data_IF_796181193385
#
_entry.id   IF_796181193385
#
_cell.length_a   1.000
_cell.length_b   1.000
_cell.length_c   1.000
_cell.angle_alpha   90.00
_cell.angle_beta   90.00
_cell.angle_gamma   90.00
#
_symmetry.space_group_name_H-M   'P 1'
#
loop_
_entity.id
_entity.type
_entity.pdbx_description
1 polymer ?
#
# COMPACT_ATOMS: atom_id res chain seq x y z
N UNK A 1 16.18 -19.98 8.19
CA UNK A 1 15.26 -19.96 8.73
C UNK A 1 14.39 -20.44 8.23
N UNK A 2 13.75 -22.13 7.45
CA UNK A 2 13.07 -22.47 6.68
C UNK A 2 11.49 -22.12 7.11
N UNK A 3 10.71 -21.21 6.20
CA UNK A 3 9.32 -21.08 6.40
C UNK A 3 8.41 -22.19 5.97
N UNK A 4 7.27 -22.40 6.84
CA UNK A 4 6.35 -23.11 6.80
C UNK A 4 5.41 -22.20 5.36
N UNK A 5 4.34 -23.29 4.79
CA UNK A 5 3.89 -22.61 3.84
C UNK A 5 2.64 -21.78 4.60
N UNK A 6 2.19 -21.86 5.68
CA UNK A 6 1.27 -20.77 6.62
C UNK A 6 1.95 -19.26 6.99
N UNK A 7 3.70 -19.68 7.41
CA UNK A 7 4.49 -18.26 7.67
C UNK A 7 4.44 -17.69 6.76
N UNK A 8 5.07 -18.19 5.41
CA UNK A 8 4.96 -17.59 4.07
C UNK A 8 3.47 -16.91 3.54
N UNK A 9 2.50 -17.74 3.74
CA UNK A 9 1.08 -17.25 3.29
C UNK A 9 0.66 -15.93 4.17
N UNK A 10 0.97 -15.97 5.85
CA UNK A 10 0.49 -15.16 6.59
C UNK A 10 1.38 -13.26 6.43
N UNK A 11 2.65 -13.33 5.11
CA UNK A 11 3.29 -12.50 4.14
C UNK A 11 2.88 -11.60 3.45
N UNK A 12 1.81 -12.44 2.98
CA UNK A 12 1.26 -12.01 1.60
C UNK A 12 0.10 -11.47 1.49
N UNK A 13 0.16 -9.80 0.86
CA UNK A 13 -0.68 -9.36 0.13
C UNK A 13 -1.33 -9.81 -1.09
N UNK A 14 -2.17 -10.37 -1.05
CA UNK A 14 -2.80 -10.94 -2.15
C UNK A 14 -3.81 -9.23 -3.26
N UNK A 15 -3.76 -9.66 -4.32
CA UNK A 15 -4.18 -7.86 -4.76
C UNK A 15 -5.20 -8.07 -5.90
N UNK A 16 -6.45 -7.61 -5.87
CA UNK A 16 -6.90 -7.58 -7.45
C UNK A 16 -7.21 -5.81 -7.67
N UNK A 17 -6.07 -5.36 -8.29
CA UNK A 17 -5.82 -3.83 -8.36
C UNK A 17 -5.72 -3.50 -10.25
N UNK A 18 -5.97 -4.40 -10.47
CA UNK A 18 -5.71 -4.07 -12.29
C UNK A 18 -7.31 -3.68 -12.40
N UNK A 19 -6.97 -2.43 -13.35
CA UNK A 19 -8.16 -1.96 -14.08
C UNK A 19 -9.53 -2.19 -14.56
N UNK A 20 -9.10 -3.60 -14.88
CA UNK A 20 -10.22 -4.45 -15.20
C UNK A 20 -10.46 -5.88 -14.70
N UNK A 21 -10.22 -5.58 -13.05
CA UNK A 21 -10.81 -6.57 -12.09
C UNK A 21 -11.97 -6.00 -12.33
N UNK A 22 -12.78 -6.90 -12.40
CA UNK A 22 -14.39 -6.96 -11.68
C UNK A 22 -14.68 -7.49 -10.40
N UNK A 23 -16.60 -7.93 -9.83
CA UNK A 23 -16.73 -8.31 -8.50
C UNK A 23 -16.07 -9.57 -8.51
N UNK A 24 -16.48 -10.09 -9.63
CA UNK A 24 -15.67 -11.84 -9.61
C UNK A 24 -14.02 -11.62 -9.65
N UNK A 25 -13.75 -10.98 -9.94
CA UNK A 25 -11.87 -10.93 -9.57
C UNK A 25 -11.92 -10.76 -7.61
N UNK A 26 -12.48 -9.86 -7.14
CA UNK A 26 -12.60 -9.66 -6.28
C UNK A 26 -13.31 -10.78 -5.11
N UNK A 27 -14.36 -11.87 -5.71
CA UNK A 27 -14.36 -12.65 -4.91
C UNK A 27 -13.63 -13.57 -4.58
N UNK A 28 -12.64 -14.52 -6.18
CA UNK A 28 -11.40 -15.16 -5.81
C UNK A 28 -10.39 -14.80 -5.09
N UNK A 29 -10.12 -13.38 -5.16
CA UNK A 29 -8.85 -12.84 -4.49
C UNK A 29 -9.73 -13.03 -2.67
N UNK A 30 -10.59 -12.34 -2.09
CA UNK A 30 -11.07 -13.01 -0.94
C UNK A 30 -11.23 -14.29 -0.89
N UNK A 31 -11.67 -15.56 -1.44
CA UNK A 31 -11.78 -17.05 -1.14
C UNK A 31 -10.52 -17.37 -1.47
N UNK A 32 -9.71 -16.65 -1.60
CA UNK A 32 -8.08 -17.28 -1.73
C UNK A 32 -7.52 -16.85 -0.29
N UNK A 33 -7.53 -15.59 -0.32
CA UNK A 33 -7.19 -14.99 1.14
C UNK A 33 -7.79 -16.03 2.38
N UNK A 34 -8.84 -16.51 2.37
CA UNK A 34 -9.78 -16.76 3.14
C UNK A 34 -8.73 -18.62 3.53
N UNK A 35 -9.23 -19.12 2.29
CA UNK A 35 -8.56 -20.36 2.11
C UNK A 35 -6.90 -20.95 2.67
N UNK A 36 -5.91 -19.77 1.74
CA UNK A 36 -4.36 -19.98 2.09
C UNK A 36 -4.04 -18.87 3.55
N UNK A 37 -4.73 -18.36 4.34
CA UNK A 37 -4.71 -17.56 5.23
C UNK A 37 -3.64 -16.14 4.99
N UNK A 38 -3.63 -15.66 3.40
CA UNK A 38 -3.39 -14.70 3.18
C UNK A 38 -3.18 -13.38 4.10
N UNK A 39 -2.39 -12.53 4.74
CA UNK A 39 -2.61 -11.47 5.63
C UNK A 39 -3.18 -10.06 5.03
N UNK A 40 -3.52 -10.08 3.56
CA UNK A 40 -4.25 -8.90 3.49
C UNK A 40 -5.04 -9.31 1.86
N UNK A 41 -6.09 -8.48 1.39
CA UNK A 41 -6.47 -8.26 0.34
C UNK A 41 -6.50 -7.17 -0.20
N UNK A 42 -6.31 -7.33 -0.89
CA UNK A 42 -5.75 -5.24 -1.69
C UNK A 42 -6.56 -5.44 -2.78
N UNK A 43 -7.44 -4.52 -2.35
CA UNK A 43 -7.83 -3.69 -3.55
C UNK A 43 -8.20 -2.39 -4.20
N UNK A 44 -8.63 -1.91 -5.32
CA UNK A 44 -9.03 -0.68 -5.48
C UNK A 44 -10.09 0.15 -5.08
N UNK A 45 -10.13 1.31 -4.35
CA UNK A 45 -10.63 1.80 -3.62
C UNK A 45 -12.23 1.82 -3.69
N UNK A 46 -13.06 1.96 -5.08
CA UNK A 46 -14.28 1.21 -4.91
C UNK A 46 -15.10 -0.38 -4.34
N UNK A 47 -13.89 -1.47 -4.61
CA UNK A 47 -14.27 -2.63 -3.91
C UNK A 47 -13.72 -2.87 -2.55
N UNK A 48 -13.42 -1.87 -1.77
CA UNK A 48 -13.22 -1.85 0.01
C UNK A 48 -14.19 -2.24 0.50
N UNK A 49 -15.13 -1.35 0.37
CA UNK A 49 -16.63 -1.12 1.48
C UNK A 49 -17.35 -3.02 0.73
N UNK A 50 -17.05 -3.84 -0.11
CA UNK A 50 -17.97 -5.07 -0.45
C UNK A 50 -17.01 -5.93 0.18
N UNK A 51 -15.27 -5.66 -0.20
CA UNK A 51 -14.37 -6.79 0.33
C UNK A 51 -14.68 -6.44 1.40
N UNK A 52 -14.56 -5.73 2.51
CA UNK A 52 -14.61 -5.42 3.81
C UNK A 52 -15.93 -6.26 4.16
N UNK A 53 -17.36 -6.17 3.44
CA UNK A 53 -18.30 -7.27 4.07
C UNK A 53 -17.84 -8.97 3.91
N UNK A 54 -17.58 -9.05 2.47
CA UNK A 54 -16.47 -10.10 2.17
C UNK A 54 -16.00 -11.09 3.87
N UNK A 55 -15.19 -10.40 3.84
CA UNK A 55 -13.99 -10.54 5.37
C UNK A 55 -14.75 -10.55 6.73
N UNK A 56 -16.04 -9.88 7.00
CA UNK A 56 -16.58 -9.81 7.74
C UNK A 56 -16.76 -11.10 8.82
N UNK A 57 -15.89 -11.18 9.92
CA UNK A 57 -15.59 -12.12 10.95
C UNK A 57 -14.69 -13.12 10.29
N UNK A 58 -13.61 -12.77 9.74
CA UNK A 58 -12.55 -13.79 9.34
C UNK A 58 -11.19 -12.83 10.34
N UNK A 59 -10.94 -13.76 10.87
CA UNK A 59 -9.64 -13.50 11.79
C UNK A 59 -8.59 -13.26 11.14
N UNK A 60 -7.77 -12.50 11.06
CA UNK A 60 -6.27 -12.49 10.82
C UNK A 60 -6.26 -11.99 9.04
N UNK A 61 -7.42 -11.97 8.25
CA UNK A 61 -7.20 -11.49 7.09
C UNK A 61 -7.66 -9.74 6.66
N UNK A 62 -7.14 -8.87 6.37
CA UNK A 62 -7.54 -7.39 6.50
C UNK A 62 -7.77 -6.78 5.29
N UNK A 63 -8.45 -6.14 4.87
CA UNK A 63 -8.79 -5.08 3.72
C UNK A 63 -7.48 -4.15 3.73
N UNK A 64 -7.12 -4.20 2.33
CA UNK A 64 -6.03 -3.12 2.00
C UNK A 64 -6.48 -2.29 0.75
N UNK A 65 -6.06 -1.32 0.73
CA UNK A 65 -6.39 -0.40 -0.49
C UNK A 65 -5.26 0.90 -0.54
N UNK A 66 -5.65 0.99 -2.16
CA UNK A 66 -4.14 2.75 -2.20
C UNK A 66 -4.79 3.10 -2.04
N UNK A 67 -3.49 4.40 -1.68
CA UNK A 67 -4.23 6.15 -1.85
C UNK A 67 -3.18 6.97 -2.84
N UNK A 68 -3.92 7.30 -3.87
CA UNK A 68 -2.98 8.21 -4.67
C UNK A 68 -2.23 6.97 -6.06
N UNK A 69 -2.99 5.72 -6.27
CA UNK A 69 -2.69 4.94 -7.02
C UNK A 69 -2.88 5.21 -8.51
N UNK A 70 -2.23 4.74 -9.66
CA UNK A 70 -0.82 4.50 -9.58
C UNK A 70 0.29 5.09 -9.53
N UNK A 71 -0.03 7.03 -9.89
CA UNK A 71 0.49 7.33 -10.21
C UNK A 71 1.46 8.64 -8.89
N UNK A 72 0.62 8.41 -7.81
CA UNK A 72 0.98 9.38 -6.76
C UNK A 72 1.09 10.58 -6.79
N UNK A 73 0.49 11.17 -7.80
CA UNK A 73 0.46 12.55 -8.37
C UNK A 73 -0.90 13.07 -8.07
N UNK A 74 -1.46 12.71 -7.90
CA UNK A 74 -2.80 13.66 -6.96
C UNK A 74 -2.06 15.09 -5.71
N UNK A 75 -3.09 15.72 -6.22
CA UNK A 75 -3.41 16.92 -5.29
C UNK A 75 -2.83 16.36 -3.24
N UNK A 76 -2.45 17.05 -2.86
CA UNK A 76 -2.96 16.25 -1.14
C UNK A 76 -4.12 16.07 -0.53
N UNK A 77 -5.05 17.37 -1.13
CA UNK A 77 -6.49 17.38 -0.62
C UNK A 77 -6.87 15.73 -1.62
N UNK A 78 -6.79 15.72 -2.82
CA UNK A 78 -7.36 14.69 -3.36
C UNK A 78 -7.38 13.26 -2.70
N UNK A 79 -5.87 12.86 -2.41
CA UNK A 79 -5.21 11.72 -1.55
C UNK A 79 -5.65 11.49 0.36
N UNK A 80 -6.50 12.90 0.61
CA UNK A 80 -6.78 12.83 1.64
C UNK A 80 -8.25 12.24 1.82
N UNK A 81 -9.11 12.84 0.97
CA UNK A 81 -10.47 12.67 0.40
C UNK A 81 -10.59 11.40 0.35
N UNK A 82 -9.31 10.89 -0.37
CA UNK A 82 -9.61 8.97 -1.00
C UNK A 82 -9.38 8.52 0.53
N UNK A 83 -8.08 8.87 1.15
CA UNK A 83 -7.94 8.47 2.56
C UNK A 83 -9.18 8.22 3.80
N UNK A 84 -9.83 9.46 3.45
CA UNK A 84 -11.10 9.57 4.49
C UNK A 84 -12.02 8.61 3.90
N UNK A 85 -12.19 8.59 2.62
CA UNK A 85 -13.31 7.53 2.53
C UNK A 85 -13.30 6.25 2.44
N UNK A 86 -11.81 5.78 2.55
CA UNK A 86 -11.17 4.41 2.44
C UNK A 86 -11.81 4.22 3.63
N UNK A 87 -11.45 5.13 5.17
CA UNK A 87 -11.59 5.19 6.56
C UNK A 87 -13.24 4.35 6.93
N UNK A 88 -13.78 5.16 6.13
CA UNK A 88 -15.21 4.81 5.97
C UNK A 88 -15.67 3.56 5.35
N UNK A 89 -15.18 3.00 4.31
CA UNK A 89 -15.72 1.76 3.99
C UNK A 89 -15.10 0.45 5.08
N UNK A 90 -13.77 1.09 5.74
CA UNK A 90 -13.59 -0.03 6.61
C UNK A 90 -12.43 -0.95 5.79
N UNK A 91 -11.44 0.24 5.36
CA UNK A 91 -9.88 -0.46 5.06
C UNK A 91 -9.18 -0.75 6.26
N UNK A 92 -8.47 -1.60 6.41
CA UNK A 92 -7.37 -1.73 7.32
C UNK A 92 -6.26 -1.68 7.75
N UNK A 93 -5.74 -1.31 6.05
CA UNK A 93 -4.59 -1.00 5.52
C UNK A 93 -4.88 -0.08 4.19
N UNK A 94 -3.31 0.73 4.23
CA UNK A 94 -3.84 1.50 3.07
C UNK A 94 -2.36 1.89 2.43
N UNK A 95 -1.80 1.61 1.50
CA UNK A 95 -0.95 1.66 0.51
C UNK A 95 -0.83 3.08 -0.27
N UNK A 96 -0.15 4.00 0.61
CA UNK A 96 0.06 5.16 0.01
C UNK A 96 0.91 5.54 -1.01
N UNK A 97 0.92 6.00 -2.33
CA UNK A 97 1.52 6.64 -3.52
C UNK A 97 2.58 7.30 -2.49
N UNK A 98 3.61 8.11 -2.89
CA UNK A 98 4.25 8.78 -2.61
C UNK A 98 4.05 9.61 -3.99
N UNK A 99 4.23 10.73 -3.33
CA UNK A 99 4.06 12.35 -4.86
C UNK A 99 5.61 11.72 -5.55
N UNK A 100 6.29 10.83 -6.14
CA UNK A 100 7.38 11.18 -6.29
C UNK A 100 7.97 11.94 -7.44
N UNK A 101 7.04 12.82 -8.31
CA UNK A 101 7.60 13.78 -8.85
C UNK A 101 8.15 15.22 -7.88
N UNK A 102 7.02 15.33 -7.46
CA UNK A 102 7.56 16.32 -6.01
C UNK A 102 8.99 15.81 -5.45
N UNK A 103 9.16 14.51 -5.11
CA UNK A 103 10.00 14.41 -4.03
C UNK A 103 11.59 14.18 -4.91
N UNK A 104 11.54 13.91 -6.16
CA UNK A 104 12.38 13.88 -7.50
C UNK A 104 12.67 15.87 -7.93
N UNK A 105 11.94 16.23 -7.16
CA UNK A 105 12.22 17.79 -7.66
C UNK A 105 12.47 18.64 -6.59
N UNK A 106 13.02 17.88 -5.63
CA UNK A 106 13.56 18.54 -4.02
C UNK A 106 12.83 18.75 -3.26
N UNK A 107 11.29 18.96 -3.38
CA UNK A 107 10.34 19.35 -2.40
C UNK A 107 9.98 18.16 -1.76
N UNK A 108 10.97 17.81 -0.67
CA UNK A 108 10.80 16.71 1.01
C UNK A 108 9.76 17.13 1.47
N UNK A 109 9.58 18.85 2.02
CA UNK A 109 9.12 19.03 2.91
C UNK A 109 7.56 18.87 2.28
N UNK A 110 7.11 19.17 1.12
CA UNK A 110 5.88 19.30 0.86
C UNK A 110 5.69 17.45 0.61
N UNK A 111 6.02 16.31 0.25
CA UNK A 111 5.85 15.18 0.53
C UNK A 111 5.65 14.72 1.74
N UNK A 112 6.38 15.15 2.83
CA UNK A 112 6.48 14.90 4.47
C UNK A 112 5.52 15.14 4.74
N UNK A 113 4.92 16.40 4.80
CA UNK A 113 3.88 17.06 5.07
C UNK A 113 2.07 15.85 4.69
N UNK A 114 2.18 15.80 3.44
CA UNK A 114 0.67 14.77 2.36
C UNK A 114 1.05 13.38 3.80
N UNK A 115 1.96 13.15 3.18
CA UNK A 115 2.22 11.69 4.41
C UNK A 115 2.07 11.89 5.83
N UNK A 116 2.04 12.65 6.46
CA UNK A 116 1.61 12.61 7.86
C UNK A 116 0.56 12.97 7.98
N UNK A 117 -0.01 14.16 6.81
CA UNK A 117 -1.33 14.49 7.45
C UNK A 117 -2.12 12.99 7.34
N UNK A 118 -1.56 12.38 5.84
CA UNK A 118 -2.62 11.21 5.59
C UNK A 118 -2.72 10.12 6.46
N UNK A 119 -1.38 9.90 7.14
CA UNK A 119 -1.14 8.43 8.37
C UNK A 119 -1.77 9.18 9.38
N UNK A 120 -1.39 10.59 9.40
CA UNK A 120 -2.30 10.96 10.80
C UNK A 120 -3.45 10.89 10.99
N UNK A 121 -4.26 10.57 9.47
CA UNK A 121 -5.86 10.65 10.19
C UNK A 121 -6.23 9.14 10.49
N UNK A 122 -5.14 8.37 10.50
CA UNK A 122 -5.56 6.36 10.72
C UNK A 122 -5.86 5.62 12.40
N UNK A 123 -5.45 7.00 13.24
CA UNK A 123 -5.59 6.27 14.62
C UNK A 123 -4.58 5.27 14.84
N UNK A 124 -3.71 4.71 14.26
CA UNK A 124 -3.05 3.92 13.83
C UNK A 124 -3.79 2.21 14.54
N UNK A 125 -4.39 2.67 13.97
CA UNK A 125 -5.60 1.38 13.96
C UNK A 125 -5.15 0.37 12.67
N UNK A 126 -4.90 1.95 11.68
CA UNK A 126 -5.22 1.10 10.29
C UNK A 126 -3.16 1.26 9.76
N UNK A 127 -2.58 0.16 9.41
CA UNK A 127 -1.78 -0.24 9.04
C UNK A 127 -1.76 0.71 7.83
N UNK A 128 -0.04 1.34 7.71
CA UNK A 128 -0.39 2.51 6.59
C UNK A 128 1.78 1.97 6.10
N UNK A 129 1.66 1.39 4.68
CA UNK A 129 2.75 1.59 4.13
C UNK A 129 2.84 2.96 2.88
N UNK A 130 4.10 3.05 2.53
CA UNK A 130 4.36 4.26 1.73
C UNK A 130 5.06 3.38 0.39
N UNK A 131 4.43 3.32 -0.61
CA UNK A 131 5.23 3.23 -1.82
C UNK A 131 5.95 4.43 -2.21
N UNK A 132 7.26 3.92 -2.40
CA UNK A 132 8.07 4.73 -2.64
C UNK A 132 8.39 4.74 -3.80
N UNK A 133 8.30 3.49 -5.44
CA UNK A 133 8.43 3.10 -6.67
C UNK A 133 9.96 3.14 -7.09
N UNK A 134 10.34 2.25 -6.61
CA UNK A 134 11.77 2.30 -6.82
C UNK A 134 12.64 2.03 -7.69
N UNK A 135 11.61 1.58 -8.77
CA UNK A 135 11.97 1.93 -10.22
C UNK A 135 12.06 3.29 -10.95
N UNK A 136 11.78 3.98 -10.23
CA UNK A 136 11.25 5.51 -10.52
C UNK A 136 12.62 6.32 -9.97
N UNK A 137 13.37 5.73 -9.20
CA UNK A 137 14.15 6.37 -8.45
C UNK A 137 16.10 6.04 -8.50
N UNK A 138 16.75 6.77 -8.65
CA UNK A 138 18.42 6.00 -8.14
C UNK A 138 18.41 6.01 -6.92
N UNK A 139 19.10 4.76 -6.57
CA UNK A 139 19.64 4.32 -5.35
C UNK A 139 19.74 5.11 -4.00
N UNK A 140 20.53 6.59 -4.29
CA UNK A 140 20.41 6.82 -3.60
C UNK A 140 19.37 8.44 -3.01
N UNK A 141 18.22 8.10 -4.32
CA UNK A 141 17.07 8.52 -3.90
C UNK A 141 16.27 7.51 -3.06
N UNK A 142 16.25 6.26 -3.23
CA UNK A 142 15.68 5.16 -2.42
C UNK A 142 16.19 5.59 -0.69
N UNK A 143 17.29 5.26 -0.60
CA UNK A 143 17.68 5.86 0.70
C UNK A 143 17.16 6.76 1.40
N UNK A 144 17.20 8.36 0.57
CA UNK A 144 16.12 9.34 0.97
C UNK A 144 14.76 9.56 0.57
N UNK A 145 14.36 8.41 0.04
CA UNK A 145 12.84 8.23 0.38
C UNK A 145 12.67 7.29 1.48
N UNK A 146 12.92 6.20 2.01
CA UNK A 146 13.18 5.76 3.39
C UNK A 146 13.05 6.48 4.07
N UNK A 147 14.47 7.04 4.67
CA UNK A 147 14.00 8.53 5.35
C UNK A 147 13.00 9.06 5.52
N UNK A 148 12.60 9.76 4.19
CA UNK A 148 11.40 9.95 4.58
C UNK A 148 9.97 9.93 5.38
N UNK A 149 10.08 8.64 4.58
CA UNK A 149 8.91 7.57 5.29
C UNK A 149 9.50 7.46 6.84
N UNK A 150 10.20 7.28 7.17
CA UNK A 150 10.64 6.98 8.36
C UNK A 150 10.31 7.86 9.01
N UNK A 151 10.40 9.27 8.46
CA UNK A 151 10.13 10.13 9.71
C UNK A 151 8.21 10.56 9.30
N UNK A 152 8.08 9.75 8.26
CA UNK A 152 6.69 10.43 8.17
C UNK A 152 5.76 9.52 9.35
N UNK A 153 6.33 8.55 10.09
CA UNK A 153 5.43 7.52 10.77
C UNK A 153 4.66 6.55 10.08
N UNK A 154 4.97 6.57 9.19
CA UNK A 154 4.43 5.21 8.31
C UNK A 154 4.87 3.59 9.13
N UNK A 155 4.10 2.66 9.14
CA UNK A 155 4.31 1.76 9.48
C UNK A 155 5.82 0.65 8.46
N UNK A 156 5.24 0.84 7.14
CA UNK A 156 6.27 -0.01 6.59
C UNK A 156 6.62 0.79 5.07
N UNK A 157 8.01 0.88 4.36
CA UNK A 157 8.48 0.97 3.12
C UNK A 157 7.46 -0.15 2.21
N UNK A 158 7.05 0.06 1.07
CA UNK A 158 6.71 -0.36 -0.04
C UNK A 158 7.31 -0.46 -1.08
N UNK A 159 8.16 -1.13 -2.33
CA UNK A 159 8.95 -0.98 -2.77
C UNK A 159 8.16 -0.07 -4.30
N UNK A 160 7.37 -0.75 -4.79
CA UNK A 160 6.58 -0.40 -6.02
C UNK A 160 5.85 -0.76 -6.22
N UNK A 161 4.42 -0.08 -7.17
CA UNK A 161 2.92 -0.38 -7.33
C UNK A 161 3.03 -1.65 -8.12
N UNK A 162 4.04 -2.38 -8.82
CA UNK A 162 4.02 -3.19 -9.75
C UNK A 162 2.99 -2.62 -11.20
N UNK A 163 2.92 -1.51 -11.34
CA UNK A 163 2.57 -0.76 -12.65
C UNK A 163 3.70 -0.60 -13.23
N UNK A 164 5.13 -0.15 -13.27
CA UNK A 164 5.95 0.19 -13.98
C UNK A 164 6.53 -1.54 -14.06
N UNK A 165 7.03 -1.44 -15.53
CA UNK A 165 6.86 -2.84 -16.02
C UNK A 165 8.66 -3.36 -15.26
N UNK A 166 8.57 -4.46 -14.98
CA UNK A 166 9.88 -4.62 -14.44
C UNK A 166 10.43 -5.74 -13.30
N UNK A 167 11.24 -6.69 -12.86
CA UNK A 167 11.46 -7.65 -11.64
C UNK A 167 12.00 -6.51 -10.51
N UNK A 168 11.56 -7.35 -9.60
CA UNK A 168 12.14 -6.19 -8.01
C UNK A 168 13.64 -6.80 -8.23
N UNK A 169 14.21 -5.55 -7.98
CA UNK A 169 16.07 -5.59 -7.33
C UNK A 169 16.29 -6.28 -6.12
N UNK A 170 16.56 -7.27 -6.05
CA UNK A 170 16.97 -7.65 -4.42
C UNK A 170 18.41 -7.21 -3.77
N UNK A 171 18.94 -6.41 -4.53
CA UNK A 171 19.95 -5.54 -3.90
C UNK A 171 19.36 -4.00 -3.67
N UNK A 172 18.58 -3.83 -4.47
CA UNK A 172 17.68 -2.64 -3.36
C UNK A 172 16.98 -3.13 -2.37
N UNK A 173 16.45 -3.79 -2.71
CA UNK A 173 15.49 -4.64 -0.91
C UNK A 173 16.47 -4.51 0.28
N UNK A 174 17.62 -5.15 -0.28
CA UNK A 174 18.90 -5.37 0.74
C UNK A 174 19.57 -3.83 1.57
N UNK A 175 19.38 -3.06 0.60
CA UNK A 175 19.91 -1.51 0.75
C UNK A 175 19.03 -0.61 1.92
N UNK A 176 17.28 -1.16 1.52
CA UNK A 176 16.34 -0.68 2.92
C UNK A 176 16.18 -1.46 3.97
N UNK A 177 16.88 -2.15 3.93
CA UNK A 177 16.66 -2.96 5.36
C UNK A 177 17.99 -2.52 6.09
#
# INVERSE_FOLDING_TARGET
>A
MILTGREAAAMIDISAVRTHHGYSDIEEVVALAKKYRFINVHVLPCWVKETAEMLKGVDGVYVGSPVGFPAGAATTLTKIVEAEQLLRDGVEEMDIVMNIGKFKSGERQYVLNELREIIGMTDKKVKTKVIIETRALSDDEVLRACDLVMESGADFVKTGTGWIPGTLDLAQVQQIK
#
